data_IF_908975649528
#
_entry.id   IF_908975649528
#
_cell.length_a   1.000
_cell.length_b   1.000
_cell.length_c   1.000
_cell.angle_alpha   90.00
_cell.angle_beta   90.00
_cell.angle_gamma   90.00
#
_symmetry.space_group_name_H-M   'P 1'
#
loop_
_entity.id
_entity.type
_entity.pdbx_description
1 polymer ?
#
# COMPACT_ATOMS: atom_id res chain seq x y z
N UNK A 1 14.62 7.45 -17.97
CA UNK A 1 13.78 8.27 -17.04
C UNK A 1 15.01 9.11 -16.80
N UNK A 2 14.72 10.28 -16.94
CA UNK A 2 15.30 12.02 -16.28
C UNK A 2 14.80 11.36 -15.01
N UNK A 3 15.92 12.35 -13.84
CA UNK A 3 16.13 12.21 -12.55
C UNK A 3 16.00 13.79 -12.37
N UNK A 4 15.00 14.30 -11.46
CA UNK A 4 14.97 15.24 -11.20
C UNK A 4 14.75 15.37 -9.65
N UNK A 5 15.12 16.64 -9.62
CA UNK A 5 15.83 17.25 -8.28
C UNK A 5 14.07 17.61 -7.54
N UNK A 6 13.97 16.84 -6.48
CA UNK A 6 12.80 17.63 -5.37
C UNK A 6 13.23 17.83 -4.29
N UNK A 7 12.61 19.19 -3.61
CA UNK A 7 13.31 19.83 -2.15
C UNK A 7 11.66 19.85 -2.10
N UNK A 8 11.80 18.92 -0.21
CA UNK A 8 10.88 19.03 0.52
C UNK A 8 11.46 19.20 2.32
N UNK A 9 10.42 19.45 3.11
CA UNK A 9 10.77 19.67 4.91
C UNK A 9 10.77 18.34 5.30
N UNK A 10 11.64 18.14 6.45
CA UNK A 10 11.82 16.82 6.97
C UNK A 10 11.89 17.37 8.66
N UNK A 11 11.26 17.08 9.53
CA UNK A 11 12.24 16.92 10.84
C UNK A 11 13.42 16.59 10.80
N UNK A 12 14.17 17.42 11.67
CA UNK A 12 15.23 17.32 11.95
C UNK A 12 15.58 15.60 12.65
N UNK A 13 14.67 15.68 13.50
CA UNK A 13 15.13 13.84 14.30
C UNK A 13 14.87 13.07 13.11
N UNK A 14 13.91 12.86 11.89
CA UNK A 14 13.39 12.33 10.83
C UNK A 14 14.64 12.12 9.67
N UNK A 15 15.14 13.48 9.68
CA UNK A 15 16.80 13.36 8.96
C UNK A 15 17.73 12.70 9.88
N UNK A 16 17.75 12.84 11.12
CA UNK A 16 18.97 12.18 11.54
C UNK A 16 18.94 10.54 11.96
N UNK A 17 17.31 9.68 11.96
CA UNK A 17 17.00 8.75 11.90
C UNK A 17 17.38 7.89 10.41
N UNK A 18 17.04 8.93 9.28
CA UNK A 18 17.37 8.49 7.72
C UNK A 18 18.92 8.20 7.94
N UNK A 19 19.54 9.00 8.08
CA UNK A 19 20.92 8.80 8.53
C UNK A 19 21.64 7.78 8.88
N UNK A 20 21.47 7.45 9.93
CA UNK A 20 21.88 6.55 10.69
C UNK A 20 21.33 4.88 10.12
N UNK A 21 20.03 4.67 9.58
CA UNK A 21 19.24 3.76 8.71
C UNK A 21 20.48 3.48 7.72
N UNK A 22 20.59 4.88 6.72
CA UNK A 22 21.68 4.31 5.16
C UNK A 22 22.87 4.12 5.77
N UNK A 23 23.27 5.05 6.56
CA UNK A 23 24.92 4.46 7.54
C UNK A 23 25.14 3.29 7.44
N UNK A 24 24.00 2.47 7.96
CA UNK A 24 24.23 1.34 8.45
C UNK A 24 23.49 0.00 7.40
N UNK A 25 23.12 0.84 6.11
CA UNK A 25 22.80 -0.22 4.90
C UNK A 25 23.92 -0.15 3.91
N UNK A 26 25.28 0.54 4.38
CA UNK A 26 26.57 1.21 3.72
C UNK A 26 25.43 2.28 2.02
N UNK A 27 24.68 2.70 2.43
CA UNK A 27 23.76 3.71 1.03
C UNK A 27 23.30 4.70 1.73
N UNK A 28 23.51 6.02 0.77
CA UNK A 28 22.77 7.39 0.49
C UNK A 28 21.57 7.54 1.30
N UNK A 29 21.45 8.50 1.69
CA UNK A 29 20.00 8.72 1.63
C UNK A 29 19.19 8.78 1.00
N UNK A 30 19.76 9.15 -0.30
CA UNK A 30 18.64 9.45 -1.41
C UNK A 30 18.40 8.15 -1.99
N UNK A 31 18.52 7.02 -1.74
CA UNK A 31 18.38 5.39 -2.24
C UNK A 31 17.25 5.17 -1.06
N UNK A 32 17.26 5.47 0.24
CA UNK A 32 16.45 4.83 1.38
C UNK A 32 15.00 5.85 1.08
N UNK A 33 15.24 7.19 0.25
CA UNK A 33 14.26 7.90 0.25
C UNK A 33 13.33 7.16 -0.63
N UNK A 34 13.87 7.46 -2.16
CA UNK A 34 13.32 6.47 -3.29
C UNK A 34 12.75 5.18 -2.82
N UNK A 35 13.35 4.36 -2.13
CA UNK A 35 12.86 3.29 -1.84
C UNK A 35 11.55 3.65 -0.90
N UNK A 36 11.20 3.87 0.23
CA UNK A 36 10.33 4.42 0.97
C UNK A 36 9.22 5.20 -0.24
N UNK A 37 9.25 5.94 -1.28
CA UNK A 37 8.74 6.53 -1.97
C UNK A 37 7.98 5.28 -2.88
N UNK A 38 8.53 4.57 -3.49
CA UNK A 38 8.59 3.35 -4.46
C UNK A 38 7.44 2.22 -3.61
N UNK A 39 7.80 1.92 -2.72
CA UNK A 39 6.79 1.44 -1.96
C UNK A 39 5.61 1.94 -0.88
N UNK A 40 5.25 3.29 -0.90
CA UNK A 40 4.44 4.86 -0.78
C UNK A 40 3.49 4.49 -2.25
N UNK A 41 4.34 4.47 -3.10
CA UNK A 41 3.40 4.80 -4.57
C UNK A 41 2.66 3.14 -4.99
N UNK A 42 3.48 2.17 -5.15
CA UNK A 42 2.83 1.39 -5.55
C UNK A 42 1.84 0.62 -4.47
N UNK A 43 1.94 1.07 -2.94
CA UNK A 43 0.88 0.60 -2.29
C UNK A 43 -0.67 1.41 -2.62
N UNK A 44 -0.58 2.63 -3.01
CA UNK A 44 -1.00 3.78 -3.53
C UNK A 44 -2.34 3.30 -4.27
N UNK A 45 -1.34 2.97 -4.78
CA UNK A 45 -1.51 2.92 -7.21
C UNK A 45 -2.64 1.54 -7.25
N UNK A 46 -2.14 0.25 -6.57
CA UNK A 46 -2.68 -0.64 -6.32
C UNK A 46 -4.36 -0.74 -4.98
N UNK A 47 -4.12 0.42 -4.20
CA UNK A 47 -5.52 0.49 -3.81
C UNK A 47 -6.72 1.37 -4.46
N UNK A 48 -5.97 2.31 -5.26
CA UNK A 48 -7.01 3.03 -5.66
C UNK A 48 -7.48 2.29 -7.22
N UNK A 49 -6.67 1.27 -8.16
CA UNK A 49 -6.69 0.83 -9.20
C UNK A 49 -7.80 -0.38 -8.52
N UNK A 50 -8.21 -1.17 -7.54
CA UNK A 50 -9.23 -1.71 -6.98
C UNK A 50 -10.25 -0.75 -6.80
N UNK A 51 -10.16 -0.12 -6.06
CA UNK A 51 -11.00 0.92 -5.77
C UNK A 51 -12.20 1.12 -6.70
N UNK A 52 -11.20 1.92 -7.95
CA UNK A 52 -11.90 1.95 -9.00
C UNK A 52 -12.47 0.94 -10.20
N UNK A 53 -12.07 -0.47 -10.02
CA UNK A 53 -12.59 -1.66 -10.66
C UNK A 53 -13.88 -1.92 -9.69
N UNK A 54 -13.83 -1.89 -8.17
CA UNK A 54 -14.69 -2.55 -7.27
C UNK A 54 -15.65 -1.34 -7.98
N UNK A 55 -15.87 -0.01 -7.57
CA UNK A 55 -16.64 0.65 -8.38
C UNK A 55 -17.54 0.23 -9.65
N UNK A 56 -16.86 -0.21 -10.68
CA UNK A 56 -17.27 -0.40 -12.21
C UNK A 56 -17.73 -1.51 -12.26
N UNK A 57 -17.42 -3.13 -11.05
CA UNK A 57 -18.12 -3.93 -11.42
C UNK A 57 -19.53 -3.74 -10.43
N UNK A 58 -19.68 -2.77 -9.26
CA UNK A 58 -20.39 -2.51 -8.29
C UNK A 58 -21.41 -1.75 -9.09
N UNK A 59 -21.10 -1.01 -10.48
CA UNK A 59 -22.20 0.16 -11.37
C UNK A 59 -22.36 -0.96 -12.56
N UNK A 60 -21.76 -2.36 -12.50
CA UNK A 60 -22.53 -3.04 -13.75
C UNK A 60 -23.27 -4.01 -12.92
N UNK A 61 -23.36 -3.83 -11.74
CA UNK A 61 -23.96 -4.72 -10.98
C UNK A 61 -23.60 -5.85 -10.48
N UNK A 62 -22.45 -6.06 -10.75
CA UNK A 62 -21.60 -7.39 -10.89
C UNK A 62 -21.20 -7.47 -8.78
N UNK A 63 -22.43 -8.21 -8.67
CA UNK A 63 -22.47 -8.90 -7.03
C UNK A 63 -22.81 -10.14 -6.99
N UNK A 64 -22.02 -10.65 -5.46
CA UNK A 64 -21.77 -11.94 -5.31
C UNK A 64 -23.50 -12.35 -5.62
N UNK A 65 -24.15 -13.45 -5.31
CA UNK A 65 -25.56 -13.55 -5.04
C UNK A 65 -25.57 -14.07 -3.62
N UNK A 66 -26.76 -14.06 -2.33
CA UNK A 66 -27.14 -14.50 -1.42
C UNK A 66 -26.31 -16.03 -1.06
N UNK A 67 -26.95 -16.61 -2.27
CA UNK A 67 -25.81 -18.14 -1.73
C UNK A 67 -24.68 -18.31 -1.81
N UNK A 68 -23.83 -17.43 -2.84
CA UNK A 68 -22.52 -17.17 -2.36
C UNK A 68 -21.94 -16.44 -0.79
N UNK A 69 -22.68 -15.88 -1.27
CA UNK A 69 -22.37 -14.55 0.01
C UNK A 69 -22.65 -15.55 1.25
N UNK A 70 -23.05 -16.22 1.89
CA UNK A 70 -23.77 -17.53 2.47
C UNK A 70 -22.48 -18.25 2.32
N UNK A 71 -22.23 -18.86 1.54
CA UNK A 71 -21.48 -20.14 1.37
C UNK A 71 -20.06 -19.68 2.16
N UNK A 72 -19.80 -18.38 2.05
CA UNK A 72 -18.24 -17.65 2.26
C UNK A 72 -18.41 -17.51 3.43
N UNK A 73 -19.71 -17.01 4.06
CA UNK A 73 -20.06 -16.72 5.74
C UNK A 73 -19.45 -18.36 6.45
N UNK A 74 -20.11 -19.19 6.01
CA UNK A 74 -20.36 -20.43 6.61
C UNK A 74 -18.89 -20.87 6.58
N UNK A 75 -17.91 -21.21 5.36
CA UNK A 75 -16.73 -21.20 5.97
C UNK A 75 -15.71 -20.15 6.62
N UNK A 76 -15.43 -18.81 6.80
CA UNK A 76 -15.43 -18.44 7.83
C UNK A 76 -15.77 -18.28 9.21
N UNK A 77 -16.47 -18.79 9.43
CA UNK A 77 -17.58 -19.19 10.39
C UNK A 77 -17.36 -20.63 11.29
N UNK A 78 -17.32 -21.19 10.54
CA UNK A 78 -17.32 -22.58 10.87
C UNK A 78 -16.01 -22.99 12.45
N UNK A 79 -14.82 -22.09 12.12
CA UNK A 79 -13.71 -22.53 13.29
C UNK A 79 -14.40 -21.36 14.32
N UNK A 80 -15.78 -20.91 14.45
CA UNK A 80 -15.89 -20.21 15.53
C UNK A 80 -16.87 -21.13 16.76
N UNK A 81 -16.60 -22.21 16.78
CA UNK A 81 -17.58 -22.56 17.89
C UNK A 81 -16.60 -23.17 19.14
N UNK A 82 -16.33 -21.89 19.99
CA UNK A 82 -15.91 -22.47 21.57
C UNK A 82 -16.96 -23.51 22.25
#
# INVERSE_FOLDING_TARGET
MSKENITFRLDSEKRAVLDAIATGIDRDRSYLINEAIAIYLEMHQWQVEEIQRGVSEADAGDFATEEEVNAVFARLTSGKVR
#
